data_IF_213450236668
#
_entry.id   IF_213450236668
#
_cell.length_a   1.000
_cell.length_b   1.000
_cell.length_c   1.000
_cell.angle_alpha   90.00
_cell.angle_beta   90.00
_cell.angle_gamma   90.00
#
_symmetry.space_group_name_H-M   'P 1'
#
loop_
_entity.id
_entity.type
_entity.pdbx_description
1 polymer ?
#
# COMPACT_ATOMS: atom_id res chain seq x y z
N UNK A 1 -3.89 -1.30 51.31
CA UNK A 1 -2.59 -1.87 51.09
C UNK A 1 -2.45 -1.53 49.47
N UNK A 2 -3.24 -1.99 48.62
CA UNK A 2 -3.39 -1.70 46.80
C UNK A 2 -3.48 -0.49 46.24
N UNK A 3 -4.17 0.55 46.98
CA UNK A 3 -4.00 2.07 46.40
C UNK A 3 -2.36 2.88 46.43
N UNK A 4 -1.99 2.46 47.70
CA UNK A 4 -0.26 3.01 48.13
C UNK A 4 0.16 2.57 46.99
N UNK A 5 0.45 1.37 46.61
CA UNK A 5 1.54 0.82 45.52
C UNK A 5 0.88 1.36 43.91
N UNK A 6 -0.16 1.49 43.64
CA UNK A 6 -0.77 2.44 42.47
C UNK A 6 -0.16 3.35 42.75
N UNK A 7 -0.51 4.19 43.67
CA UNK A 7 0.08 5.48 43.57
C UNK A 7 1.39 6.24 43.41
N UNK A 8 2.07 5.31 43.73
CA UNK A 8 3.57 5.55 44.07
C UNK A 8 3.76 5.24 42.43
N UNK A 9 3.33 3.95 41.96
CA UNK A 9 3.55 3.41 40.07
C UNK A 9 3.26 4.13 39.32
N UNK A 10 2.32 5.12 39.54
CA UNK A 10 1.74 6.21 38.44
C UNK A 10 2.66 7.47 38.60
N UNK A 11 3.44 7.66 39.83
CA UNK A 11 4.00 8.55 39.86
C UNK A 11 5.30 8.60 38.93
N UNK A 12 6.30 7.57 38.67
CA UNK A 12 6.73 7.17 37.58
C UNK A 12 6.76 6.79 36.11
N UNK A 13 5.15 7.44 35.65
CA UNK A 13 5.13 7.43 34.29
C UNK A 13 5.50 8.26 33.48
N UNK A 14 6.76 7.81 32.81
CA UNK A 14 7.29 9.05 31.93
C UNK A 14 6.07 9.17 30.96
N UNK A 15 6.01 10.42 30.66
CA UNK A 15 5.02 11.07 29.29
C UNK A 15 6.65 11.11 27.94
N UNK A 16 6.34 10.19 27.42
CA UNK A 16 7.90 9.83 26.34
C UNK A 16 6.80 10.07 25.19
N UNK A 17 7.27 11.38 24.53
CA UNK A 17 6.63 11.90 22.97
C UNK A 17 6.94 10.55 21.96
N UNK A 18 6.42 9.89 21.03
CA UNK A 18 6.39 9.29 20.18
C UNK A 18 7.26 10.09 19.14
N UNK A 19 7.81 9.39 18.02
CA UNK A 19 8.59 9.64 16.60
C UNK A 19 7.87 10.82 16.17
N UNK A 20 7.70 11.27 15.05
CA UNK A 20 6.90 12.12 14.21
C UNK A 20 5.94 11.11 13.02
N UNK A 21 4.92 10.77 13.03
CA UNK A 21 4.03 10.32 12.28
C UNK A 21 4.75 10.42 10.66
N UNK A 22 5.04 9.07 9.89
CA UNK A 22 5.03 9.23 8.49
C UNK A 22 4.16 9.74 7.94
N UNK A 23 4.39 9.73 6.63
CA UNK A 23 3.45 10.49 5.24
C UNK A 23 2.20 9.58 4.97
N UNK A 24 2.58 8.03 5.32
CA UNK A 24 1.53 7.07 4.93
C UNK A 24 0.50 7.21 5.67
N UNK A 25 1.03 7.30 7.59
CA UNK A 25 0.27 7.49 8.43
C UNK A 25 -0.33 8.19 8.50
N UNK A 26 -0.22 9.81 8.35
CA UNK A 26 -1.04 11.01 7.74
C UNK A 26 -2.14 10.62 7.05
N UNK A 27 -1.95 10.23 5.40
CA UNK A 27 -2.46 10.25 4.95
C UNK A 27 -3.69 9.10 5.33
N UNK A 28 -3.90 8.12 5.50
CA UNK A 28 -4.37 7.08 6.11
C UNK A 28 -5.56 7.42 7.35
N UNK A 29 -5.40 8.45 7.91
CA UNK A 29 -5.80 8.81 8.87
C UNK A 29 -7.04 9.53 8.17
N UNK A 30 -6.63 10.35 7.05
CA UNK A 30 -7.32 11.41 6.26
C UNK A 30 -8.39 10.58 5.09
N UNK A 31 -7.95 9.76 5.09
CA UNK A 31 -8.68 8.28 4.07
C UNK A 31 -9.95 7.95 4.31
N UNK A 32 -10.86 7.76 3.63
CA UNK A 32 -11.97 7.51 3.72
C UNK A 32 -11.68 5.83 4.05
N UNK A 33 -12.86 5.09 4.75
CA UNK A 33 -12.73 3.67 5.03
C UNK A 33 -13.13 2.98 3.41
N UNK A 34 -13.36 3.61 2.79
CA UNK A 34 -13.52 2.78 1.52
C UNK A 34 -12.14 2.66 0.51
N UNK A 35 -12.03 3.72 0.63
CA UNK A 35 -9.97 3.39 -0.23
C UNK A 35 -8.81 2.33 0.78
N UNK A 36 -9.55 2.57 1.73
CA UNK A 36 -8.40 1.53 3.19
C UNK A 36 -8.73 0.22 2.52
N UNK A 37 -10.00 0.11 2.45
CA UNK A 37 -10.43 -1.54 1.99
C UNK A 37 -10.24 -1.94 0.66
N UNK A 38 -10.26 -0.90 -0.30
CA UNK A 38 -9.95 -1.04 -1.96
C UNK A 38 -8.06 -1.70 -1.88
N UNK A 39 -7.50 -1.05 -0.99
CA UNK A 39 -5.73 -0.61 -0.86
C UNK A 39 -5.57 -1.93 -0.40
N UNK A 40 -6.25 -2.50 0.27
CA UNK A 40 -6.06 -3.81 1.40
C UNK A 40 -5.48 -3.19 2.59
N UNK A 41 -5.39 -2.11 2.77
CA UNK A 41 -4.53 -1.74 4.40
C UNK A 41 -5.05 -1.82 5.76
N UNK A 42 -6.23 -2.26 5.84
CA UNK A 42 -6.34 -2.97 7.16
C UNK A 42 -6.06 -3.97 7.59
N UNK A 43 -5.26 -4.99 6.68
CA UNK A 43 -4.76 -6.28 7.31
C UNK A 43 -4.09 -6.81 9.04
N UNK A 44 -4.63 -7.32 9.22
CA UNK A 44 -4.04 -7.77 10.69
C UNK A 44 -2.38 -8.07 10.60
N UNK A 45 -1.91 -9.02 9.15
CA UNK A 45 -0.97 -9.47 8.95
C UNK A 45 -0.47 -8.50 7.82
N UNK A 46 0.18 -7.11 8.11
CA UNK A 46 0.19 -6.52 7.01
C UNK A 46 1.60 -7.24 6.72
N UNK A 47 2.40 -7.22 7.39
CA UNK A 47 3.75 -7.53 7.14
C UNK A 47 4.00 -8.82 6.49
N UNK A 48 3.50 -9.85 6.80
CA UNK A 48 3.18 -10.94 5.33
C UNK A 48 2.61 -10.67 4.03
N UNK A 49 1.21 -10.00 4.11
CA UNK A 49 0.73 -9.11 3.01
C UNK A 49 2.03 -8.37 2.04
N UNK A 50 2.63 -7.23 2.76
CA UNK A 50 3.81 -6.40 1.99
C UNK A 50 4.68 -7.86 1.55
N UNK A 51 5.15 -9.25 2.45
CA UNK A 51 6.26 -9.67 1.87
C UNK A 51 5.56 -10.26 0.39
N UNK A 52 4.28 -10.66 0.68
CA UNK A 52 4.25 -11.39 -0.79
C UNK A 52 3.97 -10.11 -2.15
N UNK A 53 3.56 -9.32 -1.96
CA UNK A 53 3.53 -8.18 -2.61
C UNK A 53 4.85 -7.70 -3.49
N UNK A 54 5.71 -7.69 -2.25
CA UNK A 54 7.26 -8.10 -2.94
C UNK A 54 7.63 -8.80 -3.52
N UNK A 55 7.36 -10.02 -3.59
CA UNK A 55 7.56 -11.29 -4.09
C UNK A 55 7.06 -11.27 -5.54
N UNK A 56 5.27 -10.86 -5.60
CA UNK A 56 4.94 -11.00 -6.63
C UNK A 56 5.50 -9.61 -7.53
N UNK A 57 5.95 -8.36 -7.33
CA UNK A 57 6.69 -7.36 -7.41
C UNK A 57 7.70 -7.85 -8.67
N UNK A 58 8.28 -8.60 -7.77
CA UNK A 58 10.13 -9.14 -7.91
C UNK A 58 9.54 -9.75 -9.43
N UNK A 59 8.41 -10.87 -9.43
CA UNK A 59 8.12 -11.83 -10.15
C UNK A 59 7.51 -11.13 -11.08
N UNK A 60 6.68 -9.84 -11.17
CA UNK A 60 6.42 -9.30 -12.39
C UNK A 60 7.19 -8.44 -13.37
N UNK A 61 8.24 -7.70 -12.67
CA UNK A 61 8.99 -7.12 -12.81
C UNK A 61 10.05 -8.31 -13.73
N UNK A 62 10.60 -9.29 -13.31
CA UNK A 62 11.48 -10.40 -14.13
C UNK A 62 10.73 -10.79 -15.04
N UNK A 63 9.10 -10.95 -15.15
CA UNK A 63 8.45 -11.63 -16.68
C UNK A 63 8.67 -10.51 -17.67
N UNK A 64 8.61 -9.33 -17.03
CA UNK A 64 8.40 -7.72 -18.13
C UNK A 64 9.68 -7.73 -18.56
N UNK A 65 10.99 -8.20 -18.01
CA UNK A 65 12.48 -7.69 -18.17
C UNK A 65 12.64 -8.87 -19.10
N UNK A 66 12.30 -10.35 -18.88
CA UNK A 66 12.60 -11.39 -19.64
C UNK A 66 12.20 -11.28 -21.05
N UNK A 67 10.66 -10.56 -21.43
CA UNK A 67 10.16 -9.98 -22.29
C UNK A 67 10.98 -9.29 -23.71
N UNK A 68 10.87 -8.09 -22.44
CA UNK A 68 11.75 -7.25 -22.91
C UNK A 68 11.79 -5.49 -21.78
N UNK A 69 13.40 -5.11 -21.88
CA UNK A 69 14.04 -4.33 -20.52
C UNK A 69 13.11 -2.98 -21.02
N UNK A 70 12.64 -2.60 -21.97
CA UNK A 70 12.13 -1.73 -22.59
C UNK A 70 10.77 -1.18 -22.25
N UNK A 71 10.03 -2.31 -22.09
CA UNK A 71 8.63 -2.19 -21.58
C UNK A 71 8.72 -1.99 -19.61
N UNK A 72 9.69 -2.63 -19.11
CA UNK A 72 9.67 -2.63 -17.74
C UNK A 72 9.97 -1.31 -17.31
N UNK A 73 10.94 -0.54 -18.22
CA UNK A 73 11.01 1.09 -18.10
C UNK A 73 9.93 1.90 -18.22
N UNK A 74 8.87 0.92 -19.32
CA UNK A 74 7.98 2.30 -19.89
C UNK A 74 7.07 2.49 -18.76
N UNK A 75 6.61 1.11 -18.34
CA UNK A 75 5.51 1.18 -17.30
C UNK A 75 6.51 1.29 -16.26
N UNK A 76 7.38 1.13 -15.36
CA UNK A 76 8.39 2.20 -14.17
C UNK A 76 7.78 3.74 -14.69
N UNK A 77 8.43 3.97 -15.57
CA UNK A 77 8.25 5.59 -15.96
C UNK A 77 6.63 6.08 -16.24
N UNK A 78 5.78 5.28 -16.41
CA UNK A 78 4.44 5.75 -16.23
C UNK A 78 4.19 6.09 -15.10
N UNK A 79 4.38 4.97 -14.13
CA UNK A 79 3.96 4.80 -12.52
C UNK A 79 4.70 6.24 -11.78
N UNK A 80 5.80 6.65 -11.89
CA UNK A 80 6.63 7.62 -11.49
C UNK A 80 6.28 8.96 -11.85
N UNK A 81 5.64 9.17 -13.18
CA UNK A 81 5.07 10.06 -13.73
C UNK A 81 3.91 10.56 -13.13
N UNK A 82 2.95 9.58 -13.03
CA UNK A 82 1.39 9.77 -12.40
C UNK A 82 0.59 9.05 -13.80
N UNK A 83 1.19 8.32 -15.20
CA UNK A 83 -0.24 7.73 -15.89
C UNK A 83 -0.74 7.05 -15.40
N UNK A 84 -1.25 6.73 -16.38
CA UNK A 84 -2.79 6.03 -16.20
C UNK A 84 -2.53 4.42 -16.82
N UNK A 85 -2.39 3.79 -15.57
CA UNK A 85 -2.22 2.01 -15.24
C UNK A 85 -3.53 1.16 -16.18
N UNK A 86 -3.53 0.45 -16.49
CA UNK A 86 -4.47 -0.58 -17.19
C UNK A 86 -4.05 -1.55 -17.22
N UNK A 87 -4.46 -2.78 -16.07
CA UNK A 87 -4.68 -3.94 -16.52
C UNK A 87 -5.70 -5.00 -16.93
N UNK A 88 -5.79 -5.52 -18.26
CA UNK A 88 -6.53 -6.01 -18.57
C UNK A 88 -6.80 -8.10 -18.42
N UNK A 89 -7.40 -8.86 -17.22
CA UNK A 89 -7.17 -9.68 -17.04
C UNK A 89 -8.15 -10.64 -16.90
N UNK A 90 -8.72 -11.57 -17.49
CA UNK A 90 -9.32 -12.53 -17.32
C UNK A 90 -9.98 -13.33 -15.73
N UNK A 91 -8.50 -13.30 -15.08
CA UNK A 91 -8.50 -13.38 -13.37
C UNK A 91 -8.77 -12.02 -12.78
N UNK A 92 -9.17 -11.40 -12.12
CA UNK A 92 -9.53 -10.36 -11.18
C UNK A 92 -8.59 -10.36 -9.69
N UNK A 93 -8.80 -11.50 -9.58
CA UNK A 93 -7.45 -11.21 -8.21
C UNK A 93 -6.27 -11.24 -8.79
N UNK A 94 -5.57 -11.73 -9.86
CA UNK A 94 -4.30 -11.76 -10.45
C UNK A 94 -4.32 -10.27 -10.76
N UNK A 95 -5.04 -9.28 -11.25
CA UNK A 95 -4.97 -7.97 -11.64
C UNK A 95 -5.42 -7.14 -10.20
N UNK A 96 -6.10 -7.53 -9.51
CA UNK A 96 -5.68 -6.94 -8.01
C UNK A 96 -4.24 -7.26 -7.12
N UNK A 97 -3.85 -8.20 -7.29
CA UNK A 97 -2.62 -8.28 -6.92
C UNK A 97 -1.27 -7.71 -7.30
N UNK A 98 -1.23 -7.57 -8.79
CA UNK A 98 -0.93 -7.06 -9.55
C UNK A 98 -0.59 -5.78 -9.21
N UNK A 99 -1.88 -5.02 -9.51
CA UNK A 99 -2.17 -3.28 -9.09
C UNK A 99 -1.67 -3.28 -7.79
N UNK A 100 -1.72 -4.05 -6.91
CA UNK A 100 -1.18 -3.84 -5.54
C UNK A 100 -0.02 -3.94 -5.71
N UNK A 101 1.01 -4.59 -6.21
CA UNK A 101 1.94 -4.33 -6.13
C UNK A 101 2.44 -3.84 -6.52
N UNK A 102 1.99 -3.21 -7.53
CA UNK A 102 3.02 -1.66 -8.07
C UNK A 102 2.59 -0.72 -7.62
N UNK A 103 1.35 -0.98 -6.76
CA UNK A 103 1.09 0.48 -5.39
C UNK A 103 2.03 0.69 -4.83
N UNK A 104 2.72 0.04 -3.93
CA UNK A 104 4.03 0.06 -3.65
C UNK A 104 4.88 0.85 -3.85
N UNK A 105 4.82 1.25 -5.21
CA UNK A 105 6.16 1.85 -6.02
C UNK A 105 5.88 3.51 -5.18
N UNK A 106 4.47 3.76 -4.78
CA UNK A 106 4.56 5.33 -4.49
C UNK A 106 3.93 5.36 -3.48
N UNK A 107 4.05 6.43 -2.46
CA UNK A 107 3.38 6.67 -1.32
C UNK A 107 1.79 6.71 -1.59
N UNK A 108 0.70 6.44 -0.57
CA UNK A 108 -0.26 6.16 -0.54
C UNK A 108 -1.31 7.22 -1.04
N UNK A 109 -0.93 8.35 -0.94
CA UNK A 109 -1.90 9.68 -1.77
C UNK A 109 -1.45 9.86 -2.67
N UNK A 110 -0.40 9.16 -3.85
CA UNK A 110 -0.12 9.48 -4.64
C UNK A 110 -1.32 8.47 -5.80
N UNK A 111 -1.94 7.48 -5.16
CA UNK A 111 -2.44 6.79 -5.78
C UNK A 111 -4.26 6.94 -5.83
N UNK A 112 -4.69 6.61 -7.13
CA UNK A 112 -6.04 6.56 -6.89
C UNK A 112 -6.18 4.95 -8.00
N UNK A 113 -6.63 4.02 -6.61
CA UNK A 113 -6.75 2.85 -7.69
C UNK A 113 -8.32 2.40 -7.90
N UNK A 114 -8.75 1.86 -8.95
CA UNK A 114 -9.60 1.30 -9.53
C UNK A 114 -9.98 -0.22 -9.81
N UNK A 115 -10.52 -0.88 -8.84
CA UNK A 115 -10.21 -2.72 -8.89
C UNK A 115 -10.60 -3.14 -10.02
N UNK A 116 -12.07 -2.77 -10.14
CA UNK A 116 -13.01 -2.86 -11.23
C UNK A 116 -14.01 -1.95 -11.81
N UNK A 117 -14.07 -1.77 -13.04
CA UNK A 117 -14.87 -1.46 -13.79
C UNK A 117 -14.95 -1.71 -15.25
N UNK A 118 -16.16 -2.00 -15.53
CA UNK A 118 -16.81 -3.08 -17.11
C UNK A 118 -16.89 -1.48 -17.95
N UNK A 119 -16.82 -0.89 -18.09
CA UNK A 119 -16.33 0.36 -18.48
C UNK A 119 -14.68 1.32 -18.45
N UNK A 120 -14.31 1.71 -19.29
CA UNK A 120 -13.14 2.11 -19.61
C UNK A 120 -13.23 3.49 -18.70
N UNK A 121 -12.97 4.00 -17.70
CA UNK A 121 -12.71 5.39 -16.84
C UNK A 121 -11.78 6.30 -17.77
N UNK A 122 -11.75 7.21 -18.26
CA UNK A 122 -10.98 8.12 -18.45
C UNK A 122 -10.22 9.08 -17.04
N UNK A 123 -9.52 9.43 -17.28
CA UNK A 123 -9.06 10.70 -15.98
C UNK A 123 -10.08 11.73 -15.89
#
# INVERSE_FOLDING_TARGET
MMWTLRTEILRYCDQVLEGVPTQDMLVMMEMEPADIMELDLAQPNQHEVTLQQLANLKLAAKLLHDESEADLDLVIKQIITGGQLVVESPDRLLAKQLILALSNLLPIGCLKVLTYNDTYESK
#
